data_IF_962576832050
#
_entry.id   IF_962576832050
#
_cell.length_a   1.000
_cell.length_b   1.000
_cell.length_c   1.000
_cell.angle_alpha   90.00
_cell.angle_beta   90.00
_cell.angle_gamma   90.00
#
_symmetry.space_group_name_H-M   'P 1'
#
loop_
_entity.id
_entity.type
_entity.pdbx_description
1 polymer ?
#
# COMPACT_ATOMS: atom_id res chain seq x y z
N UNK A 1 15.52 -8.88 -55.36
CA UNK A 1 16.05 -9.04 -54.59
C UNK A 1 16.01 -8.59 -53.35
N UNK A 2 14.61 -8.95 -52.63
CA UNK A 2 13.73 -7.64 -51.50
C UNK A 2 13.88 -8.18 -49.88
N UNK A 3 14.76 -7.74 -49.57
CA UNK A 3 15.73 -7.69 -48.20
C UNK A 3 13.70 -7.75 -47.29
N UNK A 4 13.49 -8.60 -46.97
CA UNK A 4 12.10 -8.37 -45.48
C UNK A 4 12.79 -8.32 -44.49
N UNK A 5 13.02 -7.12 -43.91
CA UNK A 5 13.80 -7.14 -42.60
C UNK A 5 12.51 -7.42 -41.61
N UNK A 6 12.59 -8.24 -40.78
CA UNK A 6 11.83 -8.96 -39.66
C UNK A 6 11.80 -8.07 -38.66
N UNK A 7 11.48 -6.72 -38.46
CA UNK A 7 11.30 -6.14 -36.97
C UNK A 7 10.61 -6.58 -36.24
N UNK A 8 11.51 -7.33 -35.41
CA UNK A 8 11.03 -7.86 -33.87
C UNK A 8 10.36 -7.59 -32.88
N UNK A 9 9.61 -6.76 -32.77
CA UNK A 9 9.10 -5.33 -31.45
C UNK A 9 8.76 -6.67 -30.19
N UNK A 10 10.13 -6.30 -29.62
CA UNK A 10 9.39 -7.29 -27.85
C UNK A 10 8.40 -6.19 -27.33
N UNK A 11 6.90 -6.72 -26.77
CA UNK A 11 6.13 -6.06 -26.00
C UNK A 11 7.19 -5.92 -24.84
N UNK A 12 6.85 -4.53 -24.34
CA UNK A 12 7.09 -3.68 -23.12
C UNK A 12 6.47 -4.37 -22.31
N UNK A 13 6.88 -5.31 -21.49
CA UNK A 13 6.84 -5.60 -20.28
C UNK A 13 6.64 -4.79 -19.12
N UNK A 14 5.39 -3.82 -19.32
CA UNK A 14 4.89 -3.32 -18.27
C UNK A 14 4.42 -3.90 -17.28
N UNK A 15 5.53 -4.63 -16.11
CA UNK A 15 4.64 -5.29 -15.17
C UNK A 15 4.85 -4.40 -14.14
N UNK A 16 3.52 -4.36 -13.84
CA UNK A 16 3.20 -3.64 -12.93
C UNK A 16 4.35 -4.51 -11.19
N UNK A 17 4.72 -3.61 -10.92
CA UNK A 17 5.31 -3.68 -9.73
C UNK A 17 4.20 -4.25 -8.50
N UNK A 18 3.30 -5.29 -8.80
CA UNK A 18 2.36 -5.84 -7.78
C UNK A 18 3.07 -5.78 -6.14
N UNK A 19 3.15 -4.97 -5.82
CA UNK A 19 3.28 -4.95 -4.45
C UNK A 19 2.72 -5.64 -3.49
N UNK A 20 3.32 -6.71 -3.35
CA UNK A 20 3.11 -7.88 -2.50
C UNK A 20 1.41 -7.41 -2.00
N UNK A 21 0.19 -7.77 -2.35
CA UNK A 21 -0.99 -7.64 -1.21
C UNK A 21 -0.25 -8.30 0.04
N UNK A 22 0.14 -7.59 1.09
CA UNK A 22 -0.15 -7.86 2.33
C UNK A 22 -1.47 -8.61 2.76
N UNK A 23 -1.67 -9.76 2.74
CA UNK A 23 -2.76 -10.37 2.78
C UNK A 23 -2.87 -10.99 4.16
N UNK A 24 -3.51 -10.00 5.16
CA UNK A 24 -3.64 -10.35 6.74
C UNK A 24 -5.07 -11.24 6.53
N UNK A 25 -4.69 -12.52 6.95
CA UNK A 25 -5.63 -13.18 7.79
C UNK A 25 -6.67 -12.49 8.41
N UNK A 26 -8.35 -13.05 8.04
CA UNK A 26 -9.17 -12.75 9.03
C UNK A 26 -8.81 -12.11 10.14
N UNK A 27 -8.34 -13.36 11.08
CA UNK A 27 -7.83 -13.32 12.26
C UNK A 27 -7.02 -12.18 12.74
N UNK A 28 -6.37 -12.04 11.83
CA UNK A 28 -5.14 -11.24 12.42
C UNK A 28 -5.68 -9.22 12.29
N UNK A 29 -6.66 -9.05 11.13
CA UNK A 29 -7.70 -7.74 11.50
C UNK A 29 -8.33 -7.30 12.67
N UNK A 30 -7.90 -6.15 12.80
CA UNK A 30 -7.85 -5.27 13.94
C UNK A 30 -9.27 -4.50 13.59
N UNK A 31 -10.47 -4.45 14.82
CA UNK A 31 -11.67 -2.93 14.40
C UNK A 31 -10.89 -2.09 14.84
N UNK A 32 -11.35 -0.75 13.90
CA UNK A 32 -10.83 0.87 14.78
C UNK A 32 -11.88 1.28 14.42
N UNK A 33 -12.28 2.00 15.60
CA UNK A 33 -13.39 3.08 15.65
C UNK A 33 -13.07 4.24 14.93
N UNK A 34 -13.90 4.77 14.14
CA UNK A 34 -13.47 6.23 13.11
C UNK A 34 -14.90 7.04 12.98
N UNK A 35 -15.00 8.05 13.01
CA UNK A 35 -16.10 9.02 12.74
C UNK A 35 -16.55 8.42 11.24
N UNK A 36 -18.25 9.12 11.31
CA UNK A 36 -18.81 8.45 9.69
C UNK A 36 -18.09 9.10 8.81
N UNK A 37 -17.77 10.29 8.59
CA UNK A 37 -16.78 10.72 8.27
C UNK A 37 -15.51 10.62 7.17
N UNK A 38 -14.89 9.97 8.53
CA UNK A 38 -13.45 9.35 7.85
C UNK A 38 -14.04 8.05 7.14
N UNK A 39 -14.93 7.23 7.57
CA UNK A 39 -15.44 6.03 7.16
C UNK A 39 -15.83 6.09 5.67
N UNK A 40 -16.61 7.39 5.29
CA UNK A 40 -17.01 7.13 3.58
C UNK A 40 -15.70 7.47 3.00
N UNK A 41 -14.63 8.43 3.49
CA UNK A 41 -13.72 8.84 2.57
C UNK A 41 -12.54 7.30 2.61
N UNK A 42 -12.12 6.89 3.53
CA UNK A 42 -11.53 5.60 3.25
C UNK A 42 -12.19 4.42 2.48
N UNK A 43 -13.58 4.08 2.35
CA UNK A 43 -14.46 3.72 1.37
C UNK A 43 -14.60 4.24 0.15
N UNK A 44 -14.50 5.15 -0.28
CA UNK A 44 -14.27 5.85 -1.36
C UNK A 44 -12.82 6.11 -2.23
N UNK A 45 -11.82 6.10 -1.34
CA UNK A 45 -10.92 5.54 -1.81
C UNK A 45 -10.26 4.14 -1.82
N UNK A 46 -10.95 3.29 -1.33
CA UNK A 46 -10.53 1.80 -1.57
C UNK A 46 -11.34 1.37 -2.97
N UNK A 47 -12.59 2.06 -2.59
CA UNK A 47 -12.80 1.82 -4.51
C UNK A 47 -12.31 2.43 -5.86
N UNK A 48 -11.74 3.34 -5.35
CA UNK A 48 -10.87 4.17 -6.82
C UNK A 48 -9.56 3.06 -6.83
N UNK A 49 -8.93 2.82 -5.42
CA UNK A 49 -7.79 2.06 -5.75
C UNK A 49 -8.11 0.47 -6.34
N UNK A 50 -8.95 -0.17 -5.90
CA UNK A 50 -9.25 -1.49 -5.64
C UNK A 50 -8.60 -2.08 -4.81
N UNK A 51 -8.77 -1.63 -3.66
CA UNK A 51 -7.87 -2.14 -2.20
C UNK A 51 -8.83 -2.31 -1.21
N UNK A 52 -8.51 -3.05 -0.08
CA UNK A 52 -9.17 -3.28 1.32
C UNK A 52 -9.10 -2.14 2.01
N UNK A 53 -9.67 -1.81 3.08
CA UNK A 53 -9.80 -0.86 3.87
C UNK A 53 -8.62 -0.98 4.85
N UNK A 54 -8.28 -1.99 5.10
CA UNK A 54 -6.33 -2.63 6.06
C UNK A 54 -5.24 -2.11 5.71
N UNK A 55 -5.27 -2.71 4.18
CA UNK A 55 -4.26 -2.32 3.16
C UNK A 55 -4.10 -0.76 2.77
N UNK A 56 -5.59 0.13 2.69
CA UNK A 56 -5.15 1.45 2.80
C UNK A 56 -4.74 2.21 3.63
N UNK A 57 -4.93 2.03 4.91
CA UNK A 57 -5.04 2.42 6.05
C UNK A 57 -2.98 1.56 6.51
N UNK A 58 -2.67 0.55 6.21
CA UNK A 58 -1.32 0.25 5.92
C UNK A 58 -0.88 1.45 5.29
N UNK A 59 -0.82 1.64 3.65
CA UNK A 59 -0.22 2.05 2.96
C UNK A 59 0.07 4.00 3.46
N UNK A 60 -1.59 4.35 4.25
CA UNK A 60 -1.59 5.66 4.73
C UNK A 60 -0.16 6.00 5.70
N UNK A 61 -0.61 4.51 6.88
CA UNK A 61 0.37 4.93 7.60
C UNK A 61 1.80 4.48 7.31
N UNK A 62 2.46 3.99 6.56
CA UNK A 62 3.94 3.94 5.94
C UNK A 62 3.95 5.13 5.52
N UNK A 63 3.16 5.82 4.76
CA UNK A 63 3.10 7.45 4.03
C UNK A 63 3.42 8.18 5.20
N UNK A 64 2.72 8.20 6.29
CA UNK A 64 2.94 9.58 7.28
C UNK A 64 3.93 9.36 8.29
N UNK A 65 4.48 7.93 8.37
CA UNK A 65 5.64 7.71 9.12
C UNK A 65 7.16 8.22 8.31
N UNK A 66 7.06 7.87 7.19
CA UNK A 66 7.68 8.48 6.43
C UNK A 66 8.46 9.78 5.74
N UNK A 67 7.04 10.36 5.33
CA UNK A 67 6.79 11.73 5.57
C UNK A 67 6.60 12.70 6.31
N UNK A 68 6.22 12.37 7.51
CA UNK A 68 5.80 13.44 8.43
C UNK A 68 6.20 13.24 9.95
N UNK A 69 6.53 11.83 10.24
CA UNK A 69 7.69 11.46 11.08
C UNK A 69 9.21 12.20 11.11
N UNK A 70 9.57 13.10 11.92
CA UNK A 70 11.01 13.02 12.05
C UNK A 70 11.57 11.31 12.99
N UNK A 71 13.16 11.77 12.56
CA UNK A 71 13.67 10.30 12.94
C UNK A 71 13.65 10.48 14.87
N UNK A 72 13.42 11.03 15.08
CA UNK A 72 13.61 10.93 16.49
C UNK A 72 11.78 10.13 17.11
N UNK A 73 11.15 10.84 15.80
CA UNK A 73 9.79 10.40 16.66
C UNK A 73 9.17 8.92 15.63
N UNK A 74 10.38 8.31 14.71
CA UNK A 74 10.17 7.42 14.49
C UNK A 74 10.81 6.58 15.11
N UNK A 75 12.27 6.53 15.68
CA UNK A 75 12.73 5.84 16.88
C UNK A 75 11.58 5.33 17.76
N UNK A 76 11.09 6.71 18.64
CA UNK A 76 9.88 6.06 19.27
C UNK A 76 9.00 5.27 19.22
N UNK A 77 8.61 5.10 17.75
CA UNK A 77 7.74 4.46 17.22
C UNK A 77 7.89 2.98 17.39
N UNK A 78 9.06 2.87 17.15
CA UNK A 78 9.87 1.59 16.68
C UNK A 78 10.47 1.13 17.93
N UNK A 79 10.56 1.49 19.07
CA UNK A 79 11.12 0.94 20.70
C UNK A 79 9.46 0.62 21.29
N UNK A 80 8.45 1.30 20.95
CA UNK A 80 7.21 1.13 21.51
C UNK A 80 6.60 -0.12 20.73
N UNK A 81 7.00 -0.57 19.65
CA UNK A 81 6.33 -1.35 18.46
C UNK A 81 7.39 -2.66 19.29
N UNK A 82 8.50 -2.56 19.59
CA UNK A 82 9.38 -3.48 19.33
C UNK A 82 9.09 -4.36 20.62
N UNK A 83 8.71 -3.37 21.59
CA UNK A 83 8.54 -4.00 23.62
C UNK A 83 6.97 -4.47 23.68
N UNK A 84 6.28 -4.58 22.19
CA UNK A 84 5.41 -5.49 22.53
C UNK A 84 5.13 -6.33 21.94
N UNK A 85 6.35 -6.70 21.31
CA UNK A 85 5.98 -8.11 20.39
C UNK A 85 6.64 -8.99 21.35
#
# INVERSE_FOLDING_TARGET
MDKKYLVTVKPVQDNPVTKKKNSLSAADRKNIKVSPETLNKIKTICTIKDMKNYELIDEILDYYITNKLNAHEQNILIDIVSDRK
#
